data_IF_325854277788
#
_entry.id   IF_325854277788
#
_cell.length_a   1.000
_cell.length_b   1.000
_cell.length_c   1.000
_cell.angle_alpha   90.00
_cell.angle_beta   90.00
_cell.angle_gamma   90.00
#
_symmetry.space_group_name_H-M   'P 1'
#
loop_
_entity.id
_entity.type
_entity.pdbx_description
1 polymer ?
#
# COMPACT_ATOMS: atom_id res chain seq x y z
N UNK A 1 -2.09 2.72 12.27
CA UNK A 1 -1.28 1.65 11.85
C UNK A 1 -0.01 2.43 10.52
N UNK A 2 1.20 1.64 10.48
CA UNK A 2 2.04 2.16 9.73
C UNK A 2 1.69 1.54 8.15
N UNK A 3 1.81 2.25 7.02
CA UNK A 3 1.65 1.62 5.83
C UNK A 3 2.72 2.87 4.69
N UNK A 4 2.89 1.59 3.78
CA UNK A 4 3.91 2.49 2.91
C UNK A 4 3.03 3.07 1.73
N UNK A 5 3.13 4.24 1.47
CA UNK A 5 2.55 4.81 0.57
C UNK A 5 3.09 5.44 -0.92
N UNK A 6 2.78 5.02 -2.26
CA UNK A 6 3.38 5.56 -2.86
C UNK A 6 2.89 7.19 -3.19
N UNK A 7 3.91 8.25 -3.16
CA UNK A 7 3.19 9.19 -3.09
C UNK A 7 3.29 10.29 -4.48
N UNK A 8 4.47 9.96 -5.01
CA UNK A 8 4.69 10.69 -7.03
C UNK A 8 5.50 9.25 -7.21
N UNK A 9 5.62 9.40 -8.82
CA UNK A 9 6.87 8.69 -9.33
C UNK A 9 8.39 8.99 -8.44
N UNK A 10 9.03 7.55 -7.98
CA UNK A 10 10.28 7.73 -7.40
C UNK A 10 10.26 8.14 -6.11
N UNK A 11 8.94 8.32 -5.35
CA UNK A 11 8.71 8.88 -3.93
C UNK A 11 7.54 8.01 -3.41
N UNK A 12 8.47 7.38 -2.55
CA UNK A 12 7.40 6.13 -1.42
C UNK A 12 7.91 7.10 0.09
N UNK A 13 6.48 6.85 0.92
CA UNK A 13 6.45 7.11 2.15
C UNK A 13 6.08 6.50 3.17
N UNK A 14 6.08 6.29 4.45
CA UNK A 14 5.60 5.53 5.69
C UNK A 14 4.41 6.39 5.70
N UNK A 15 3.68 6.08 6.06
CA UNK A 15 2.13 7.18 6.93
C UNK A 15 1.58 6.12 7.75
N UNK A 16 1.00 6.85 8.74
CA UNK A 16 -0.26 6.31 9.60
C UNK A 16 -1.49 6.34 9.30
N UNK A 17 -2.25 5.37 8.96
CA UNK A 17 -4.01 5.09 8.48
C UNK A 17 -3.97 4.01 9.67
N UNK A 18 -5.47 4.28 9.18
CA UNK A 18 -6.59 3.38 9.58
C UNK A 18 -6.05 2.02 9.80
N UNK A 19 -6.45 1.44 11.25
CA UNK A 19 -6.68 0.02 11.10
C UNK A 19 -7.70 -0.20 9.81
N UNK A 20 -7.79 -2.04 9.30
CA UNK A 20 -8.28 -2.25 8.35
C UNK A 20 -9.77 -2.77 9.32
N UNK A 21 -10.95 -3.00 8.30
CA UNK A 21 -12.05 -3.35 9.56
C UNK A 21 -12.16 -4.71 8.43
N UNK A 22 -13.01 -5.36 9.06
CA UNK A 22 -14.19 -6.71 8.15
C UNK A 22 -14.73 -6.35 7.84
N UNK A 23 -15.05 -6.28 6.28
CA UNK A 23 -15.93 -6.13 5.13
C UNK A 23 -16.83 -7.04 5.25
N UNK A 24 -16.67 -8.56 4.99
CA UNK A 24 -17.46 -9.45 4.19
C UNK A 24 -16.65 -10.75 5.60
N UNK A 25 -17.28 -11.72 5.88
CA UNK A 25 -17.65 -12.95 6.69
C UNK A 25 -16.30 -13.46 6.79
N UNK A 26 -15.87 -13.65 5.75
CA UNK A 26 -14.51 -14.46 5.57
C UNK A 26 -13.06 -13.59 5.57
N UNK A 27 -13.10 -11.69 6.12
CA UNK A 27 -11.98 -11.97 5.99
C UNK A 27 -11.31 -11.54 7.37
N UNK A 28 -10.14 -11.70 7.19
CA UNK A 28 -9.01 -11.83 8.11
C UNK A 28 -8.03 -10.89 8.20
N UNK A 29 -7.70 -10.26 9.55
CA UNK A 29 -6.73 -9.35 10.10
C UNK A 29 -5.57 -9.98 10.64
N UNK A 30 -4.47 -9.74 9.56
CA UNK A 30 -3.09 -10.37 9.84
C UNK A 30 -2.09 -9.01 10.60
N UNK A 31 -1.71 -9.79 11.46
CA UNK A 31 -0.49 -8.99 11.99
C UNK A 31 0.99 -9.15 11.32
N UNK A 32 1.60 -8.25 9.97
CA UNK A 32 2.00 -8.59 9.63
C UNK A 32 3.81 -8.38 10.02
N UNK A 33 4.31 -9.89 10.56
CA UNK A 33 5.57 -9.87 11.16
C UNK A 33 6.72 -9.50 10.00
N UNK A 34 7.00 -9.97 8.59
CA UNK A 34 8.11 -9.51 7.53
C UNK A 34 7.10 -9.09 6.39
N UNK A 35 7.49 -8.39 5.46
CA UNK A 35 7.02 -8.30 3.95
C UNK A 35 8.40 -7.94 3.09
N UNK A 36 8.57 -8.11 1.94
CA UNK A 36 9.35 -8.20 1.19
C UNK A 36 9.05 -6.76 -0.09
N UNK A 37 9.63 -6.13 -1.00
CA UNK A 37 9.77 -5.83 -1.86
C UNK A 37 10.02 -6.74 -3.24
N UNK A 38 8.90 -6.84 -4.21
CA UNK A 38 9.26 -7.30 -5.65
C UNK A 38 9.25 -6.37 -6.11
N UNK A 39 9.89 -7.11 -7.56
CA UNK A 39 10.14 -6.16 -8.78
C UNK A 39 8.76 -5.48 -9.39
N UNK A 40 7.79 -6.31 -9.46
CA UNK A 40 6.55 -5.58 -9.65
C UNK A 40 6.16 -4.09 -9.05
N UNK A 41 6.82 -4.05 -7.97
CA UNK A 41 6.17 -3.01 -7.12
C UNK A 41 6.87 -1.43 -7.84
N UNK A 42 8.22 -1.97 -8.50
CA UNK A 42 8.73 -1.21 -9.54
C UNK A 42 7.67 -0.61 -10.61
N UNK A 43 6.40 -0.48 -11.22
CA UNK A 43 5.54 -0.38 -11.66
C UNK A 43 4.90 0.65 -11.21
N UNK A 44 4.78 0.40 -9.91
CA UNK A 44 3.92 1.87 -9.20
C UNK A 44 5.20 3.16 -8.73
N UNK A 45 6.15 2.63 -8.76
CA UNK A 45 7.14 3.46 -8.36
C UNK A 45 7.76 4.47 -9.28
N UNK A 46 7.69 3.85 -10.73
CA UNK A 46 8.10 4.19 -11.93
C UNK A 46 7.14 5.43 -12.92
N UNK A 47 5.72 5.43 -11.93
CA UNK A 47 4.38 5.92 -12.23
C UNK A 47 4.11 5.04 -13.60
N UNK A 48 4.17 4.11 -13.96
CA UNK A 48 3.60 3.60 -14.82
C UNK A 48 1.96 3.18 -14.32
N UNK A 49 1.74 2.65 -13.10
CA UNK A 49 0.57 1.88 -12.68
C UNK A 49 0.08 3.47 -11.47
N UNK A 50 0.48 4.36 -11.35
CA UNK A 50 -0.15 5.60 -10.16
C UNK A 50 -1.40 5.99 -11.27
N UNK A 51 -2.58 5.59 -10.89
CA UNK A 51 -4.06 6.22 -10.64
C UNK A 51 -4.29 6.94 -9.82
N UNK A 52 -4.25 8.24 -10.88
CA UNK A 52 -4.56 9.50 -9.88
C UNK A 52 -5.79 9.50 -9.28
N UNK A 53 -5.22 9.95 -7.75
CA UNK A 53 -6.28 9.89 -7.15
C UNK A 53 -7.95 10.60 -7.55
N UNK A 54 -8.68 9.87 -7.56
CA UNK A 54 -9.83 10.38 -8.31
C UNK A 54 -10.61 11.50 -7.05
N UNK A 55 -11.03 12.71 -7.05
CA UNK A 55 -10.77 13.87 -6.98
C UNK A 55 -12.27 13.65 -5.72
#
# INVERSE_FOLDING_TARGET
MRTTVFMKPGQVAVKEVDMPKIMEKDDVILRVVRTCVCGSDLWNYRGMMLKKKAP
#
